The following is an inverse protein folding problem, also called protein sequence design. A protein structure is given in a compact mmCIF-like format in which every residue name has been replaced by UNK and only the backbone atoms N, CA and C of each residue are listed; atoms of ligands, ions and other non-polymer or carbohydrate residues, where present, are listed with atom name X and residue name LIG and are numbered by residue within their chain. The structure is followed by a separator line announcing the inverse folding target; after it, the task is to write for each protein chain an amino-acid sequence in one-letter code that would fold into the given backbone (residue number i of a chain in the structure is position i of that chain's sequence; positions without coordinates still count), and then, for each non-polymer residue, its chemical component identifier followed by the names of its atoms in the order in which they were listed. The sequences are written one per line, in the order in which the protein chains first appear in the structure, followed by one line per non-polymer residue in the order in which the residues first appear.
data_IF_664601045091
#
_entry.id   IF_664601045091
#
_cell.length_a   1.000
_cell.length_b   1.000
_cell.length_c   1.000
_cell.angle_alpha   90.00
_cell.angle_beta   90.00
_cell.angle_gamma   90.00
#
_symmetry.space_group_name_H-M   'P 1'
#
loop_
_entity.id
_entity.type
_entity.pdbx_description
1 polymer ?
#
# COMPACT_ATOMS: atom_id res chain seq x y z
N UNK A 1 4.81 -17.39 -26.22
CA UNK A 1 5.56 -16.61 -25.43
C UNK A 1 4.94 -15.81 -23.95
N UNK A 2 4.63 -16.34 -23.09
CA UNK A 2 4.01 -15.74 -22.00
C UNK A 2 2.70 -15.44 -21.57
N UNK A 3 1.83 -15.95 -21.92
CA UNK A 3 0.41 -15.16 -21.37
C UNK A 3 0.22 -14.38 -20.24
N UNK A 4 0.30 -13.04 -20.95
CA UNK A 4 -0.28 -12.42 -19.44
C UNK A 4 -0.72 -12.70 -18.57
N UNK A 5 -0.56 -13.52 -17.45
CA UNK A 5 -1.95 -13.23 -17.09
C UNK A 5 -2.85 -11.95 -16.62
N UNK A 6 -3.43 -11.55 -17.20
CA UNK A 6 -4.81 -10.58 -16.68
C UNK A 6 -5.68 -11.44 -15.93
N UNK A 7 -4.50 -11.02 -14.51
CA UNK A 7 -5.66 -11.57 -13.31
C UNK A 7 -6.84 -10.47 -13.08
N UNK A 8 -8.24 -11.57 -13.86
CA UNK A 8 -8.84 -11.04 -13.15
C UNK A 8 -9.06 -10.78 -11.81
N UNK A 9 -8.48 -9.58 -11.50
CA UNK A 9 -9.17 -9.23 -9.92
C UNK A 9 -10.65 -8.82 -9.91
N UNK A 10 -11.50 -9.69 -9.14
CA UNK A 10 -12.71 -9.85 -9.11
C UNK A 10 -12.83 -8.60 -7.50
N UNK A 11 -13.78 -7.53 -8.27
CA UNK A 11 -14.49 -6.65 -7.49
C UNK A 11 -15.51 -6.66 -6.61
N UNK A 12 -16.05 -6.11 -5.76
CA UNK A 12 -15.23 -5.60 -4.38
C UNK A 12 -13.85 -6.79 -3.91
N UNK A 13 -12.53 -6.87 -3.43
CA UNK A 13 -11.77 -7.83 -2.69
C UNK A 13 -10.54 -6.95 -1.99
N UNK A 14 -10.14 -7.69 -0.85
CA UNK A 14 -9.39 -7.68 0.10
C UNK A 14 -7.98 -7.52 -0.08
N UNK A 15 -7.35 -6.40 -0.95
CA UNK A 15 -6.63 -6.48 -1.51
C UNK A 15 -4.71 -5.89 -0.33
N UNK A 16 -4.05 -6.45 -0.02
CA UNK A 16 -2.94 -6.29 0.13
C UNK A 16 -1.87 -5.49 -0.58
N UNK A 17 -1.49 -4.02 0.19
CA UNK A 17 -0.48 -3.60 -0.82
C UNK A 17 1.02 -2.73 0.48
N UNK A 18 1.59 -3.04 -0.16
CA UNK A 18 3.01 -3.26 1.16
C UNK A 18 4.14 -2.23 0.47
N UNK A 19 4.16 -1.19 1.46
CA UNK A 19 4.81 -0.08 0.97
C UNK A 19 6.29 -0.07 1.83
N UNK A 20 7.46 0.12 1.12
CA UNK A 20 8.85 0.36 1.67
C UNK A 20 9.35 1.69 1.36
N UNK A 21 9.48 2.11 2.91
CA UNK A 21 10.37 3.55 2.97
C UNK A 21 11.58 3.50 3.46
N UNK A 22 11.97 4.77 3.79
CA UNK A 22 13.27 5.34 5.10
C UNK A 22 12.29 5.00 6.62
N UNK A 23 13.03 4.63 7.12
CA UNK A 23 12.26 4.30 8.62
C UNK A 23 11.95 5.81 9.18
N UNK A 24 11.04 6.36 9.41
CA UNK A 24 10.99 7.69 10.07
C UNK A 24 9.85 7.33 11.08
N UNK A 25 9.66 8.20 11.89
CA UNK A 25 8.83 8.13 13.32
C UNK A 25 7.37 8.76 12.30
N UNK A 26 7.18 9.35 11.35
CA UNK A 26 5.98 9.60 10.47
C UNK A 26 5.84 8.52 9.07
N UNK A 27 6.41 7.95 8.80
CA UNK A 27 6.30 6.90 8.08
C UNK A 27 4.72 6.72 8.07
N UNK A 28 4.39 5.55 8.83
CA UNK A 28 3.69 5.05 9.47
C UNK A 28 2.33 5.75 8.96
N UNK A 29 2.30 6.88 9.80
CA UNK A 29 0.92 8.02 9.61
C UNK A 29 1.15 8.36 8.16
N UNK A 30 1.85 8.73 7.43
CA UNK A 30 1.88 9.33 5.91
C UNK A 30 1.19 7.99 5.21
N UNK A 31 1.66 6.95 5.27
CA UNK A 31 0.76 5.60 4.63
C UNK A 31 -0.72 5.49 4.81
N UNK A 32 -0.87 5.63 6.27
CA UNK A 32 -2.31 5.63 7.01
C UNK A 32 -3.58 6.53 6.59
N UNK A 33 -2.58 7.60 6.15
CA UNK A 33 -3.24 8.95 5.87
C UNK A 33 -3.75 8.87 4.40
N UNK A 34 -3.01 8.99 3.58
CA UNK A 34 -2.74 8.54 1.67
C UNK A 34 -4.02 6.99 1.89
N UNK A 35 -3.78 6.14 2.74
CA UNK A 35 -4.71 4.96 2.53
C UNK A 35 -5.80 5.56 2.95
N UNK A 36 -6.13 6.44 3.86
CA UNK A 36 -7.56 6.74 4.17
C UNK A 36 -8.55 7.51 3.47
N UNK A 37 -7.49 8.57 2.86
CA UNK A 37 -7.72 9.26 1.40
C UNK A 37 -8.45 8.67 0.17
N UNK A 38 -7.91 7.53 0.05
CA UNK A 38 -8.77 6.60 -0.67
C UNK A 38 -9.27 5.18 -0.69
N UNK A 39 -9.27 5.16 0.19
CA UNK A 39 -10.29 3.91 1.05
C UNK A 39 -10.80 4.39 2.40
N UNK A 40 -12.13 4.82 2.91
CA UNK A 40 -12.44 5.43 3.53
C UNK A 40 -12.82 3.93 4.63
N UNK A 41 -12.76 2.94 4.53
CA UNK A 41 -13.38 2.15 5.19
C UNK A 41 -12.23 1.38 5.76
N UNK A 42 -10.85 1.60 5.35
CA UNK A 42 -9.50 1.34 6.33
C UNK A 42 -9.31 1.34 7.30
N UNK A 43 -9.04 0.34 8.74
CA UNK A 43 -9.37 0.68 9.48
C UNK A 43 -7.11 -0.07 10.05
N UNK A 44 -7.43 1.13 11.57
CA UNK A 44 -5.93 0.37 11.71
C UNK A 44 -5.71 -0.97 11.88
N UNK A 45 -6.73 -2.14 11.88
CA UNK A 45 -6.23 -3.46 12.19
C UNK A 45 -6.01 -4.03 10.24
N UNK A 46 -6.31 -3.18 9.90
CA UNK A 46 -5.45 -3.51 8.44
C UNK A 46 -4.42 -2.74 8.11
N UNK A 47 -3.43 -2.52 8.75
CA UNK A 47 -2.38 -2.02 9.07
C UNK A 47 -1.52 -2.77 9.74
N UNK A 48 -0.14 -3.66 8.88
CA UNK A 48 1.14 -4.14 9.66
C UNK A 48 2.62 -3.16 8.96
N UNK A 49 2.94 -3.38 10.34
CA UNK A 49 4.66 -2.81 10.08
C UNK A 49 5.66 -3.89 10.57
N UNK A 50 6.40 -3.68 9.99
CA UNK A 50 7.95 -4.44 9.87
C UNK A 50 8.89 -3.40 9.28
N UNK A 51 9.85 -3.74 10.67
CA UNK A 51 11.22 -2.89 10.63
C UNK A 51 11.79 -4.09 9.70
N UNK A 52 12.74 -3.60 9.16
CA UNK A 52 13.56 -4.24 8.40
C UNK A 52 14.69 -4.92 8.77
N UNK A 53 15.60 -5.93 8.13
CA UNK A 53 16.06 -6.86 9.36
C UNK A 53 17.88 -5.93 9.63
N UNK A 54 17.75 -4.97 8.70
CA UNK A 54 19.30 -4.16 9.07
C UNK A 54 18.31 -2.58 9.69
N UNK A 55 17.26 -2.47 10.14
CA UNK A 55 16.64 -1.37 10.80
C UNK A 55 16.58 0.42 9.95
N UNK A 56 17.00 0.29 8.77
CA UNK A 56 16.82 1.30 7.66
C UNK A 56 15.94 1.66 6.85
N UNK A 57 15.57 0.55 7.06
CA UNK A 57 13.84 0.57 6.28
C UNK A 57 12.46 0.31 7.13
N UNK A 58 11.32 1.05 7.02
CA UNK A 58 9.73 0.42 7.65
C UNK A 58 9.50 -0.03 6.42
N UNK A 59 9.01 -1.31 6.42
CA UNK A 59 7.65 -1.87 5.64
C UNK A 59 6.06 -1.64 6.30
N UNK A 60 5.25 -1.19 5.42
CA UNK A 60 4.14 -1.37 5.94
C UNK A 60 3.34 -1.64 4.68
N UNK A 61 2.28 -2.70 5.58
CA UNK A 61 1.15 -3.20 4.59
C UNK A 61 -0.02 -2.78 4.92
N UNK A 62 -0.55 -2.24 3.72
CA UNK A 62 -2.18 -2.07 3.72
C UNK A 62 -2.63 -3.10 3.48
N UNK A 63 -3.83 -3.55 4.19
CA UNK A 63 -4.91 -4.25 3.34
C UNK A 63 -6.25 -3.24 3.12
N UNK A 64 -6.60 -2.97 1.85
CA UNK A 64 -7.94 -1.84 1.57
C UNK A 64 -8.88 -3.35 1.11
N UNK A 65 -10.10 -2.73 0.97
CA UNK A 65 -11.22 -3.48 0.21
C UNK A 65 -11.14 -2.86 -0.82
N UNK A 66 -10.79 -2.44 -1.73
CA UNK A 66 -10.38 -2.86 -3.61
C UNK A 66 -11.92 -3.09 -4.14
N UNK A 67 -12.45 -1.18 -4.29
CA UNK A 67 -13.66 -1.51 -5.20
C UNK A 67 -13.92 -1.16 -6.36
N UNK A 68 -12.52 -1.21 -7.32
CA UNK A 68 -12.20 -0.31 -8.33
C UNK A 68 -10.56 -0.97 -9.04
N UNK A 69 -10.28 -0.86 -10.52
CA UNK A 69 -9.12 -0.85 -10.92
C UNK A 69 -8.29 0.05 -10.74
N UNK A 70 -9.36 1.51 -10.96
CA UNK A 70 -9.20 3.16 -10.34
C UNK A 70 -8.47 3.02 -9.36
N UNK A 71 -9.06 2.82 -8.12
CA UNK A 71 -8.55 2.95 -6.60
C UNK A 71 -7.33 2.66 -6.64
N UNK A 72 -6.93 1.06 -7.32
CA UNK A 72 -6.20 0.69 -6.53
C UNK A 72 -4.69 1.56 -7.36
N UNK A 73 -4.86 1.81 -8.75
CA UNK A 73 -4.11 2.65 -9.70
C UNK A 73 -3.92 3.89 -8.75
N UNK A 74 -4.49 4.51 -8.57
CA UNK A 74 -4.96 5.90 -7.82
C UNK A 74 -4.04 5.83 -6.59
N UNK A 75 -4.34 4.98 -5.83
CA UNK A 75 -3.65 4.32 -4.67
C UNK A 75 -2.35 4.07 -4.66
N UNK A 76 -1.59 3.46 -5.40
CA UNK A 76 -0.17 3.04 -5.87
C UNK A 76 0.63 4.84 -6.69
N UNK A 77 -0.33 5.23 -7.10
CA UNK A 77 0.67 6.39 -7.61
C UNK A 77 0.59 7.19 -6.69
N UNK A 78 -0.67 7.45 -5.58
CA UNK A 78 -0.08 8.13 -4.62
C UNK A 78 0.95 8.04 -3.58
N UNK A 79 1.29 6.46 -3.24
CA UNK A 79 2.62 5.96 -3.04
C UNK A 79 3.42 6.36 -3.25
N UNK A 80 3.45 5.80 -4.80
CA UNK A 80 4.77 5.98 -5.62
C UNK A 80 4.93 7.55 -5.67
N UNK A 81 4.61 8.18 -5.59
CA UNK A 81 4.53 9.69 -5.54
C UNK A 81 5.30 10.45 -4.54
N UNK A 82 5.28 9.53 -3.44
CA UNK A 82 5.70 10.02 -2.34
C UNK A 82 7.10 10.12 -2.01
N UNK A 83 7.85 11.48 -1.40
CA UNK A 83 8.91 10.95 -1.30
C UNK A 83 9.86 10.08 -0.29
N UNK A 84 9.30 10.08 0.56
CA UNK A 84 9.17 9.16 1.72
C UNK A 84 9.32 7.61 1.24
N UNK A 85 8.40 7.14 0.22
CA UNK A 85 8.24 5.87 -0.04
C UNK A 85 9.70 5.29 -1.19
N UNK A 86 9.94 4.31 -1.07
CA UNK A 86 11.00 3.60 -1.98
C UNK A 86 10.14 2.82 -2.73
N UNK A 87 9.58 1.63 -2.09
CA UNK A 87 9.24 0.80 -3.16
C UNK A 87 7.57 0.41 -2.53
N UNK A 88 7.05 0.26 -3.60
CA UNK A 88 5.57 -0.76 -3.27
C UNK A 88 5.41 -1.69 -4.14
N UNK A 89 4.77 -2.72 -3.36
CA UNK A 89 4.72 -4.32 -3.67
C UNK A 89 2.98 -4.49 -3.70
#
# INVERSE_FOLDING_TARGET
MSQQQETLIEFPCRFPIKVMGVRTEDFAQIIHDITLQHAPDFTASDLEMRVSKNGNYLSVTVTINAVSKQQLDTLYLAFTGHPAVKVVF
#
